data_IF_864048807236
#
_entry.id   IF_864048807236
#
_cell.length_a   1.000
_cell.length_b   1.000
_cell.length_c   1.000
_cell.angle_alpha   90.00
_cell.angle_beta   90.00
_cell.angle_gamma   90.00
#
_symmetry.space_group_name_H-M   'P 1'
#
loop_
_entity.id
_entity.type
_entity.pdbx_description
1 polymer ?
#
# COMPACT_ATOMS: atom_id res chain seq x y z
N UNK A 1 2.28 -21.17 17.42
CA UNK A 1 3.24 -20.43 18.16
C UNK A 1 2.22 -20.54 19.60
N UNK A 2 2.59 -20.64 21.03
CA UNK A 2 1.33 -19.59 22.20
C UNK A 2 1.33 -18.50 21.81
N UNK A 3 0.34 -18.13 22.02
CA UNK A 3 0.67 -16.99 22.31
C UNK A 3 1.04 -15.69 23.24
N UNK A 4 1.40 -14.60 23.60
CA UNK A 4 2.37 -13.84 24.36
C UNK A 4 1.53 -14.26 25.60
N UNK A 5 0.60 -13.91 25.67
CA UNK A 5 -0.30 -14.48 26.77
C UNK A 5 0.13 -15.22 28.06
N UNK A 6 1.06 -16.59 26.97
CA UNK A 6 1.65 -17.47 28.15
C UNK A 6 3.18 -17.50 28.98
N UNK A 7 4.03 -16.78 27.82
CA UNK A 7 5.32 -16.14 28.66
C UNK A 7 5.79 -14.92 28.29
N UNK A 8 5.59 -13.68 29.67
CA UNK A 8 5.99 -12.48 29.05
C UNK A 8 6.92 -12.58 29.11
N UNK A 9 8.24 -12.78 29.35
CA UNK A 9 9.97 -13.11 29.19
C UNK A 9 10.53 -13.23 27.50
N UNK A 10 9.23 -13.57 27.00
CA UNK A 10 9.98 -13.59 25.47
C UNK A 10 9.32 -12.53 24.45
N UNK A 11 8.33 -11.38 25.40
CA UNK A 11 8.23 -10.19 24.68
C UNK A 11 9.28 -8.97 23.86
N UNK A 12 10.20 -8.94 24.69
CA UNK A 12 11.46 -8.06 24.43
C UNK A 12 11.98 -8.05 23.23
N UNK A 13 12.30 -9.98 23.13
CA UNK A 13 13.29 -10.36 21.73
C UNK A 13 12.01 -10.57 20.92
N UNK A 14 10.88 -10.65 20.58
CA UNK A 14 10.08 -10.61 19.46
C UNK A 14 9.35 -9.22 19.10
N UNK A 15 9.76 -8.18 20.04
CA UNK A 15 9.83 -7.09 19.99
C UNK A 15 10.80 -6.27 18.90
N UNK A 16 12.14 -6.69 19.63
CA UNK A 16 13.62 -6.06 19.19
C UNK A 16 13.51 -6.90 17.81
N UNK A 17 12.92 -8.26 17.42
CA UNK A 17 13.17 -8.95 15.92
C UNK A 17 12.33 -8.04 15.17
N UNK A 18 10.90 -7.76 15.10
CA UNK A 18 9.70 -7.15 14.56
C UNK A 18 10.43 -5.34 14.47
N UNK A 19 11.29 -4.86 15.39
CA UNK A 19 11.49 -3.73 14.64
C UNK A 19 12.71 -3.87 13.83
N UNK A 20 13.76 -4.51 13.58
CA UNK A 20 14.63 -5.27 12.58
C UNK A 20 13.57 -5.14 12.09
N UNK A 21 12.63 -5.95 11.83
CA UNK A 21 12.14 -6.14 10.33
C UNK A 21 11.96 -5.00 9.87
N UNK A 22 11.23 -4.16 10.42
CA UNK A 22 10.34 -3.03 10.01
C UNK A 22 11.28 -1.55 9.67
N UNK A 23 12.36 -1.54 10.20
CA UNK A 23 13.27 -1.11 9.93
C UNK A 23 14.39 -1.27 8.79
N UNK A 24 14.56 -2.46 9.11
CA UNK A 24 14.78 -2.84 7.34
C UNK A 24 13.95 -2.56 6.06
N UNK A 25 12.92 -2.93 6.45
CA UNK A 25 11.55 -2.69 5.54
C UNK A 25 11.79 -1.23 5.41
N UNK A 26 11.15 -0.18 6.01
CA UNK A 26 11.54 1.11 5.64
C UNK A 26 12.92 1.60 5.06
N UNK A 27 13.82 1.18 5.67
CA UNK A 27 15.51 1.10 4.79
C UNK A 27 15.76 1.19 3.67
N UNK A 28 14.78 -0.43 2.75
CA UNK A 28 14.72 -0.46 1.70
C UNK A 28 13.85 0.14 0.63
N UNK A 29 12.53 0.42 1.64
CA UNK A 29 11.29 1.36 0.90
C UNK A 29 12.19 2.83 0.48
N UNK A 30 12.86 3.17 1.17
CA UNK A 30 13.16 4.36 0.72
C UNK A 30 14.12 4.10 -0.36
N UNK A 31 15.06 3.19 -0.63
CA UNK A 31 16.08 3.28 -1.79
C UNK A 31 15.65 2.99 -2.77
N UNK A 32 14.02 1.98 -2.54
CA UNK A 32 13.25 1.69 -4.13
C UNK A 32 12.51 3.56 -4.34
N UNK A 33 12.19 3.67 -3.31
CA UNK A 33 11.57 5.33 -3.97
C UNK A 33 12.79 5.91 -4.84
N UNK A 34 13.66 6.33 -3.87
CA UNK A 34 14.81 6.69 -5.02
C UNK A 34 15.26 6.80 -6.22
N UNK A 35 15.25 5.57 -6.48
CA UNK A 35 15.36 4.63 -7.73
C UNK A 35 14.26 5.20 -8.72
N UNK A 36 13.03 5.16 -7.95
CA UNK A 36 11.61 5.48 -8.93
C UNK A 36 11.81 7.26 -9.03
N UNK A 37 12.20 7.55 -8.37
CA UNK A 37 12.07 9.01 -8.59
C UNK A 37 13.13 9.70 -9.66
N UNK A 38 14.84 9.16 -9.07
CA UNK A 38 15.78 9.32 -9.71
C UNK A 38 15.29 8.36 -11.75
N UNK A 39 14.81 6.94 -11.91
CA UNK A 39 14.02 6.77 -13.02
C UNK A 39 13.22 7.74 -13.44
N UNK A 40 12.14 8.48 -12.86
CA UNK A 40 11.15 9.10 -13.47
C UNK A 40 11.86 10.22 -13.96
N UNK A 41 12.74 11.03 -13.09
CA UNK A 41 13.33 12.19 -13.73
C UNK A 41 14.13 12.62 -15.15
N UNK A 42 14.70 11.28 -15.07
CA UNK A 42 15.58 10.66 -16.15
C UNK A 42 14.84 10.69 -17.59
N UNK A 43 13.86 9.85 -17.23
CA UNK A 43 12.50 9.26 -18.38
C UNK A 43 11.77 10.83 -18.99
N UNK A 44 11.44 11.61 -17.87
CA UNK A 44 10.54 12.10 -18.42
C UNK A 44 10.83 13.59 -18.29
N UNK A 45 12.19 14.32 -18.02
CA UNK A 45 13.25 14.93 -18.37
C UNK A 45 13.92 14.79 -19.71
N UNK A 46 14.23 13.39 -20.20
CA UNK A 46 14.33 13.14 -21.46
C UNK A 46 13.74 13.67 -22.21
N UNK A 47 12.27 13.33 -22.01
CA UNK A 47 11.33 13.13 -23.40
C UNK A 47 10.44 14.55 -23.21
N UNK A 48 10.69 15.64 -22.46
CA UNK A 48 9.73 16.89 -22.22
C UNK A 48 8.00 16.41 -22.34
N UNK A 49 8.04 15.17 -21.52
CA UNK A 49 6.81 15.28 -21.75
C UNK A 49 6.37 15.40 -20.18
N UNK A 50 5.53 16.51 -20.06
CA UNK A 50 5.04 17.04 -18.45
C UNK A 50 3.72 16.42 -17.89
N UNK A 51 3.10 15.43 -18.59
CA UNK A 51 1.86 14.70 -18.50
C UNK A 51 1.84 13.27 -18.91
N UNK A 52 2.21 12.81 -17.86
CA UNK A 52 1.57 11.05 -18.32
C UNK A 52 0.36 10.52 -16.87
N UNK A 53 -0.75 10.51 -18.04
CA UNK A 53 -1.91 9.78 -17.52
C UNK A 53 -2.35 8.49 -17.33
N UNK A 54 -1.42 8.16 -17.33
CA UNK A 54 -1.67 6.50 -17.26
C UNK A 54 0.02 5.68 -17.41
N UNK A 55 -0.30 4.76 -16.12
CA UNK A 55 0.66 3.79 -16.25
C UNK A 55 1.52 3.42 -17.41
N UNK A 56 0.30 2.51 -18.37
CA UNK A 56 0.88 2.22 -19.74
C UNK A 56 2.11 3.17 -20.26
N UNK A 57 1.40 4.45 -20.03
CA UNK A 57 2.20 5.58 -21.26
C UNK A 57 3.91 5.29 -20.17
N UNK A 58 3.79 5.57 -19.00
CA UNK A 58 5.41 5.91 -18.23
C UNK A 58 5.78 4.34 -18.36
N UNK A 59 5.65 3.17 -18.71
CA UNK A 59 5.55 1.99 -19.04
C UNK A 59 6.38 1.82 -20.54
N UNK A 60 5.95 2.74 -21.84
CA UNK A 60 6.50 2.72 -22.85
C UNK A 60 7.45 4.22 -22.70
N UNK A 61 7.50 4.87 -22.14
CA UNK A 61 8.38 6.23 -21.95
C UNK A 61 9.74 5.16 -21.30
N UNK A 62 10.14 4.28 -21.11
CA UNK A 62 11.24 3.18 -20.27
C UNK A 62 11.55 2.72 -21.35
N UNK A 63 11.04 2.44 -22.72
CA UNK A 63 11.55 1.95 -23.50
C UNK A 63 13.17 2.06 -23.89
N UNK A 64 13.57 3.33 -24.70
CA UNK A 64 14.49 3.95 -24.83
C UNK A 64 15.95 3.79 -23.97
N UNK A 65 15.72 3.28 -22.69
CA UNK A 65 16.82 3.56 -21.64
C UNK A 65 17.63 2.15 -21.73
N UNK A 66 16.72 1.16 -21.80
CA UNK A 66 16.89 -0.53 -21.56
C UNK A 66 15.81 -1.48 -22.26
N UNK A 67 15.53 -0.74 -24.07
CA UNK A 67 15.07 -2.14 -24.48
C UNK A 67 13.55 -2.40 -24.32
N UNK A 68 13.02 -3.50 -24.59
CA UNK A 68 11.79 -4.17 -24.62
C UNK A 68 11.60 -5.26 -22.80
N UNK A 69 12.97 -5.55 -22.41
CA UNK A 69 13.32 -5.86 -21.47
C UNK A 69 12.41 -4.95 -20.24
N UNK A 70 12.95 -4.14 -20.38
CA UNK A 70 12.65 -2.66 -19.22
C UNK A 70 10.97 -2.41 -19.03
N UNK A 71 10.28 -2.56 -20.20
CA UNK A 71 8.84 -2.75 -20.01
C UNK A 71 7.93 -3.52 -19.52
N UNK A 72 8.65 -5.21 -19.63
CA UNK A 72 8.06 -5.97 -19.14
C UNK A 72 8.64 -6.65 -17.43
N UNK A 73 10.13 -5.88 -16.87
CA UNK A 73 9.82 -6.09 -15.60
C UNK A 73 8.95 -5.01 -15.33
N UNK A 74 9.27 -3.71 -15.80
CA UNK A 74 8.00 -2.91 -14.98
C UNK A 74 6.44 -3.19 -14.61
N UNK A 75 6.16 -3.37 -15.75
CA UNK A 75 4.88 -4.21 -15.84
C UNK A 75 4.60 -5.28 -14.88
N UNK A 76 5.75 -6.16 -14.80
CA UNK A 76 5.69 -7.43 -13.90
C UNK A 76 5.38 -6.66 -12.17
N UNK A 77 6.51 -5.39 -12.00
CA UNK A 77 6.51 -4.87 -11.32
C UNK A 77 5.23 -3.93 -10.31
N UNK A 78 4.39 -3.70 -11.49
CA UNK A 78 3.04 -2.77 -11.43
C UNK A 78 2.31 -4.10 -10.76
N UNK A 79 1.63 -5.19 -11.66
CA UNK A 79 1.20 -6.05 -11.51
C UNK A 79 1.51 -6.77 -10.06
N UNK A 80 2.83 -7.25 -9.68
CA UNK A 80 2.86 -7.70 -8.03
C UNK A 80 2.57 -6.73 -7.70
N UNK A 81 2.96 -5.70 -7.75
CA UNK A 81 2.95 -5.25 -6.22
C UNK A 81 1.53 -4.48 -5.89
N UNK A 82 0.56 -4.61 -6.69
CA UNK A 82 -0.95 -4.43 -7.11
C UNK A 82 -1.60 -5.89 -6.45
N UNK A 83 -1.05 -6.79 -6.99
CA UNK A 83 -1.69 -8.06 -6.20
C UNK A 83 -1.23 -8.13 -4.95
N UNK A 84 -0.31 -7.87 -4.89
CA UNK A 84 0.14 -7.67 -3.19
C UNK A 84 -0.65 -6.19 -2.28
N UNK A 85 -0.89 -5.55 -2.71
CA UNK A 85 -1.72 -4.28 -1.95
C UNK A 85 -2.86 -4.52 -1.99
N UNK A 86 -3.66 -5.63 -2.62
CA UNK A 86 -5.53 -5.28 -2.11
C UNK A 86 -5.50 -6.22 -1.01
N UNK A 87 -5.13 -7.32 -1.02
CA UNK A 87 -5.25 -8.55 0.14
C UNK A 87 -4.45 -7.96 1.60
N UNK A 88 -3.43 -6.90 1.32
CA UNK A 88 -2.96 -6.10 2.59
C UNK A 88 -3.81 -5.14 2.87
N UNK A 89 -4.40 -4.35 2.02
CA UNK A 89 -5.44 -3.10 2.06
C UNK A 89 -6.80 -3.47 2.87
N UNK A 90 -7.07 -4.85 1.95
CA UNK A 90 -8.43 -5.06 2.19
C UNK A 90 -8.47 -5.84 3.75
N UNK A 91 -7.76 -6.71 3.85
CA UNK A 91 -6.96 -7.27 5.32
C UNK A 91 -7.11 -5.97 6.55
N UNK A 92 -6.06 -5.27 6.10
CA UNK A 92 -6.36 -3.96 7.81
C UNK A 92 -7.08 -3.63 7.87
N UNK A 93 -8.06 -3.15 6.63
CA UNK A 93 -9.28 -2.25 6.71
C UNK A 93 -10.28 -3.19 7.43
N UNK A 94 -10.50 -4.78 6.97
CA UNK A 94 -11.64 -5.51 7.37
C UNK A 94 -11.04 -5.97 9.05
N UNK A 95 -9.89 -5.70 9.60
CA UNK A 95 -9.22 -6.15 10.88
C UNK A 95 -9.84 -5.19 11.53
N UNK A 96 -9.41 -3.89 11.20
CA UNK A 96 -10.16 -2.45 11.36
C UNK A 96 -11.38 -2.53 11.84
N UNK A 97 -12.19 -2.23 11.12
CA UNK A 97 -13.60 -2.09 10.90
C UNK A 97 -14.52 -3.58 11.74
N UNK A 98 -13.55 -5.01 12.05
CA UNK A 98 -14.16 -5.66 12.70
C UNK A 98 -14.00 -5.16 14.10
N UNK A 99 -12.68 -4.97 14.80
CA UNK A 99 -12.18 -4.68 15.52
C UNK A 99 -13.12 -3.39 16.37
N UNK A 100 -13.38 -2.64 15.21
CA UNK A 100 -14.04 -1.25 15.97
C UNK A 100 -15.64 -1.64 16.48
N UNK A 101 -16.14 -2.43 15.54
CA UNK A 101 -17.78 -3.26 16.09
C UNK A 101 -17.64 -4.49 16.99
N UNK A 102 -16.57 -4.31 17.68
CA UNK A 102 -16.12 -5.51 19.05
C UNK A 102 -16.26 -6.92 18.40
N UNK A 103 -16.43 -7.68 16.99
CA UNK A 103 -16.91 -8.38 16.32
C UNK A 103 -15.42 -9.21 16.24
N UNK A 104 -15.42 -10.86 16.36
CA UNK A 104 -14.34 -11.23 16.17
C UNK A 104 -13.54 -12.16 14.61
N UNK A 105 -12.19 -11.01 14.31
CA UNK A 105 -11.41 -11.06 13.21
C UNK A 105 -10.59 -11.53 12.98
N UNK A 106 -10.30 -11.91 11.84
CA UNK A 106 -9.20 -12.79 11.62
C UNK A 106 -9.12 -13.90 10.59
N UNK A 107 -8.63 -14.33 9.32
CA UNK A 107 -8.82 -15.27 8.79
C UNK A 107 -8.47 -16.45 9.08
N UNK A 108 -7.99 -16.73 10.24
CA UNK A 108 -7.74 -17.84 10.42
C UNK A 108 -9.07 -18.62 11.38
N UNK A 109 -10.27 -17.62 11.71
CA UNK A 109 -11.48 -18.00 12.03
C UNK A 109 -12.32 -18.10 10.63
N UNK A 110 -13.50 -19.40 10.99
CA UNK A 110 -14.23 -19.79 9.70
C UNK A 110 -15.43 -18.26 9.41
N UNK A 111 -15.51 -18.35 8.15
CA UNK A 111 -16.16 -17.72 7.45
C UNK A 111 -17.83 -17.12 8.19
N UNK A 112 -17.96 -18.26 9.17
CA UNK A 112 -19.45 -18.11 9.44
C UNK A 112 -19.29 -17.28 11.14
N UNK A 113 -18.26 -17.23 11.72
CA UNK A 113 -17.40 -16.66 12.78
C UNK A 113 -17.20 -15.34 12.95
N UNK A 114 -16.71 -15.01 12.12
CA UNK A 114 -16.05 -13.48 11.54
C UNK A 114 -17.02 -12.82 10.08
N UNK A 115 -18.24 -12.52 10.58
CA UNK A 115 -19.04 -12.48 9.15
C UNK A 115 -18.80 -10.78 8.54
N UNK A 116 -18.52 -10.10 9.59
CA UNK A 116 -18.10 -8.96 9.60
C UNK A 116 -16.75 -8.56 8.49
N UNK A 117 -15.63 -9.30 9.50
CA UNK A 117 -14.80 -9.56 8.37
C UNK A 117 -14.50 -10.08 6.86
N UNK A 118 -15.33 -10.96 7.01
CA UNK A 118 -15.17 -11.28 5.21
C UNK A 118 -16.51 -10.64 4.41
N UNK A 119 -17.40 -9.71 5.19
CA UNK A 119 -18.26 -8.62 4.77
C UNK A 119 -17.55 -7.45 3.55
N UNK A 120 -16.79 -7.43 5.18
CA UNK A 120 -15.58 -5.95 4.85
C UNK A 120 -14.79 -6.34 3.76
N UNK A 121 -13.74 -7.54 3.65
CA UNK A 121 -13.44 -7.98 2.68
C UNK A 121 -14.04 -8.13 1.42
N UNK A 122 -14.93 -8.33 0.88
CA UNK A 122 -15.98 -8.64 -0.02
C UNK A 122 -16.09 -7.45 -0.60
N UNK A 123 -16.69 -6.65 0.30
CA UNK A 123 -17.40 -4.86 0.06
C UNK A 123 -15.90 -4.27 -0.54
N UNK A 124 -14.80 -4.34 0.33
CA UNK A 124 -14.01 -3.32 -0.45
C UNK A 124 -13.07 -3.64 -1.40
N UNK A 125 -13.06 -5.24 -1.67
CA UNK A 125 -12.86 -5.72 -3.07
C UNK A 125 -13.94 -4.89 -4.31
N UNK A 126 -15.26 -5.53 -3.79
CA UNK A 126 -16.24 -5.01 -4.74
C UNK A 126 -15.86 -3.04 -4.96
N UNK A 127 -16.01 -2.63 -4.28
CA UNK A 127 -15.58 -0.84 -4.22
C UNK A 127 -14.45 -1.19 -5.20
N UNK A 128 -13.56 -1.35 -4.97
CA UNK A 128 -12.20 -1.09 -5.57
C UNK A 128 -12.30 -1.31 -6.91
N UNK A 129 -12.76 -2.55 -7.39
CA UNK A 129 -12.97 -2.78 -8.70
C UNK A 129 -14.59 -2.04 -9.65
N UNK A 130 -15.13 -1.89 -8.39
CA UNK A 130 -16.27 -0.57 -9.23
C UNK A 130 -15.73 0.77 -9.19
N UNK A 131 -14.52 1.23 -8.90
CA UNK A 131 -14.04 2.51 -8.95
C UNK A 131 -13.27 2.39 -10.09
N UNK A 132 -13.08 1.12 -10.89
CA UNK A 132 -12.63 1.06 -12.28
C UNK A 132 -13.31 1.37 -13.37
N UNK A 133 -14.50 1.23 -13.29
CA UNK A 133 -15.95 1.85 -14.08
C UNK A 133 -16.12 3.10 -13.67
N UNK A 134 -15.66 3.96 -13.24
CA UNK A 134 -16.07 5.59 -12.70
C UNK A 134 -14.93 6.37 -13.63
N UNK A 135 -15.82 7.34 -14.44
CA UNK A 135 -14.58 8.17 -14.96
C UNK A 135 -13.34 8.76 -14.13
N UNK A 136 -12.96 8.63 -12.87
CA UNK A 136 -12.27 9.22 -12.49
C UNK A 136 -10.69 8.43 -12.44
N UNK A 137 -9.95 9.74 -13.15
CA UNK A 137 -8.46 9.45 -13.21
C UNK A 137 -7.74 8.81 -12.09
N UNK A 138 -7.33 7.32 -11.90
CA UNK A 138 -6.49 7.08 -10.94
C UNK A 138 -5.33 7.79 -10.39
N UNK A 139 -4.50 8.04 -11.60
CA UNK A 139 -3.33 8.95 -11.12
C UNK A 139 -4.02 10.81 -10.08
N UNK A 140 -4.80 10.77 -10.35
CA UNK A 140 -5.40 12.24 -9.73
C UNK A 140 -5.91 11.73 -8.31
N UNK A 141 -6.76 10.68 -8.24
CA UNK A 141 -7.29 9.99 -7.24
C UNK A 141 -6.17 9.83 -5.83
N UNK A 142 -5.02 9.34 -6.84
CA UNK A 142 -3.89 9.23 -6.12
C UNK A 142 -3.13 10.45 -5.20
N UNK A 143 -2.85 11.42 -6.50
CA UNK A 143 -2.84 12.24 -5.75
C UNK A 143 -3.55 13.54 -4.63
N UNK A 144 -4.79 13.50 -5.03
CA UNK A 144 -5.46 13.55 -4.04
C UNK A 144 -5.43 13.27 -2.60
N UNK A 145 -5.44 11.55 -2.63
CA UNK A 145 -4.89 11.07 -1.36
C UNK A 145 -3.56 11.53 -0.48
N UNK A 146 -2.72 11.45 -1.59
CA UNK A 146 -1.79 12.02 -0.84
C UNK A 146 -1.55 13.90 -0.38
N UNK A 147 -2.39 14.30 -0.96
CA UNK A 147 -2.37 16.05 -0.58
C UNK A 147 -3.30 16.02 0.71
N UNK A 148 -4.39 15.37 0.66
CA UNK A 148 -5.22 15.32 1.71
C UNK A 148 -4.36 14.51 3.06
N UNK A 149 -3.80 13.61 3.05
CA UNK A 149 -3.21 12.93 4.08
C UNK A 149 -2.60 13.92 5.09
N UNK A 150 -1.61 14.14 3.95
CA UNK A 150 -0.82 15.23 4.00
C UNK A 150 -0.99 17.10 4.76
N UNK A 151 -2.20 17.23 4.29
CA UNK A 151 -2.93 18.43 4.54
C UNK A 151 -3.53 18.42 5.90
N UNK A 152 -4.04 17.06 5.93
CA UNK A 152 -5.46 16.87 7.70
C UNK A 152 -3.91 16.53 8.58
N UNK A 153 -2.81 15.73 7.58
CA UNK A 153 -1.77 15.37 9.13
C UNK A 153 -1.32 16.82 10.12
N UNK A 154 -1.49 17.51 8.97
CA UNK A 154 -0.65 19.19 9.73
C UNK A 154 -1.20 19.90 10.86
N UNK A 155 -2.59 19.58 11.01
CA UNK A 155 -3.16 20.48 12.13
C UNK A 155 -3.09 19.94 13.37
N UNK A 156 -2.93 18.04 13.77
CA UNK A 156 -2.55 17.79 15.24
C UNK A 156 -1.71 17.74 15.60
N UNK A 157 -0.28 18.00 15.36
CA UNK A 157 0.41 17.94 16.06
C UNK A 157 0.75 19.32 17.36
N UNK A 158 -0.31 20.02 17.72
CA UNK A 158 -0.16 21.21 18.38
C UNK A 158 -1.40 21.11 19.42
N UNK A 159 -2.02 20.24 20.18
CA UNK A 159 -3.14 19.89 20.70
C UNK A 159 -2.39 18.51 22.36
N UNK A 160 -1.74 17.95 22.54
CA UNK A 160 -1.15 16.98 23.08
C UNK A 160 -0.54 17.09 24.36
N UNK A 161 0.16 17.92 24.28
CA UNK A 161 1.06 19.13 25.32
C UNK A 161 0.91 20.18 25.95
N UNK A 162 -0.79 20.31 26.58
CA UNK A 162 -1.19 21.33 27.31
C UNK A 162 -1.55 20.26 28.85
#
# INVERSE_FOLDING_TARGET
RRPLKSKPRQGPDALQRIGVDTISGMFFSQIVAFFIIVTTAVVLHAHGITNINSSAQAATALRPLAGPFAFTVFAAGIIGTGLLAVPVLAGSAAYGVADALGNPSGLERKPHQAKVFYAVLIVASIVGMALNFTAIDPIKALYWSAVIKWGCGGTDHGRDHA
#
